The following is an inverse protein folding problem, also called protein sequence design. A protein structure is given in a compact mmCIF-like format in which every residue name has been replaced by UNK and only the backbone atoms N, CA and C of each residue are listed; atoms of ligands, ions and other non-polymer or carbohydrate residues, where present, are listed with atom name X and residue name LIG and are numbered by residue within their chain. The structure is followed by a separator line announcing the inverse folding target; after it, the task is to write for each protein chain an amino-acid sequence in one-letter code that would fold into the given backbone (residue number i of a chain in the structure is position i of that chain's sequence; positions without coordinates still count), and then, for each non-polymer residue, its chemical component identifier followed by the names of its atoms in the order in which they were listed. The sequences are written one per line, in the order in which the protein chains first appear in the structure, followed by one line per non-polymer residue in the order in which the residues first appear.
data_IF_590698342309
#
_entry.id   IF_590698342309
#
_cell.length_a   1.000
_cell.length_b   1.000
_cell.length_c   1.000
_cell.angle_alpha   90.00
_cell.angle_beta   90.00
_cell.angle_gamma   90.00
#
_symmetry.space_group_name_H-M   'P 1'
#
loop_
_entity.id
_entity.type
_entity.pdbx_description
1 polymer ?
#
# COMPACT_ATOMS: atom_id res chain seq x y z
N UNK A 1 -0.80 14.75 -4.99
CA UNK A 1 -1.06 14.02 -5.74
C UNK A 1 0.19 12.11 -5.17
N UNK A 2 -0.36 11.42 -4.55
CA UNK A 2 0.28 10.08 -3.96
C UNK A 2 1.26 9.50 -4.92
N UNK A 3 2.25 9.16 -4.30
CA UNK A 3 3.05 7.98 -4.95
C UNK A 3 2.33 6.70 -4.88
N UNK A 4 2.23 6.28 -6.00
CA UNK A 4 2.01 4.22 -5.91
C UNK A 4 1.97 3.52 -7.09
N UNK A 5 2.15 2.15 -6.50
CA UNK A 5 2.29 1.49 -7.98
C UNK A 5 2.17 0.01 -7.35
N UNK A 6 1.39 -0.76 -8.23
CA UNK A 6 0.54 -2.26 -7.95
C UNK A 6 1.50 -3.19 -8.42
N UNK A 7 2.16 -4.22 -7.50
CA UNK A 7 3.17 -5.08 -7.31
C UNK A 7 2.41 -6.14 -7.41
N UNK A 8 2.62 -7.46 -8.10
CA UNK A 8 2.39 -8.81 -7.64
C UNK A 8 2.78 -9.67 -6.65
N UNK A 9 2.03 -9.99 -5.86
CA UNK A 9 3.17 -10.62 -4.66
C UNK A 9 2.57 -12.20 -4.61
N UNK A 10 3.40 -13.03 -5.34
CA UNK A 10 2.57 -14.17 -5.31
C UNK A 10 0.86 -14.52 -5.38
N UNK A 11 -0.04 -14.85 -4.89
CA UNK A 11 -1.05 -15.35 -5.42
C UNK A 11 -1.68 -13.78 -5.27
N UNK A 12 -1.20 -12.86 -4.58
CA UNK A 12 -1.84 -11.67 -3.50
C UNK A 12 -1.40 -10.31 -4.58
N UNK A 13 -2.19 -8.89 -4.60
CA UNK A 13 -1.58 -8.24 -4.81
C UNK A 13 -1.56 -6.78 -3.90
N UNK A 14 -0.89 -6.34 -4.38
CA UNK A 14 0.18 -5.26 -3.37
C UNK A 14 0.10 -4.06 -3.87
N UNK A 15 -0.60 -2.95 -3.49
CA UNK A 15 -0.63 -1.88 -3.18
C UNK A 15 0.53 -1.11 -2.50
N UNK A 16 1.88 -0.50 -3.25
CA UNK A 16 2.80 -0.07 -2.72
C UNK A 16 2.52 1.16 -2.72
N UNK A 17 2.60 2.42 -1.40
CA UNK A 17 2.57 3.62 -0.96
C UNK A 17 3.46 4.40 -0.51
N UNK A 18 4.01 5.38 -1.29
CA UNK A 18 4.63 6.63 -0.42
C UNK A 18 4.02 7.79 -0.07
N UNK A 19 4.46 7.96 0.96
CA UNK A 19 3.59 9.18 2.19
C UNK A 19 2.73 8.21 3.03
N UNK A 20 2.10 9.82 4.10
CA UNK A 20 1.40 9.29 5.08
C UNK A 20 0.13 9.02 4.24
N UNK A 21 -0.20 7.78 4.74
CA UNK A 21 -2.33 7.45 4.63
C UNK A 21 -2.58 6.97 6.12
N UNK A 22 -4.43 7.93 6.12
CA UNK A 22 -5.03 7.59 7.29
C UNK A 22 -5.37 6.17 7.05
N UNK A 23 -4.98 5.30 7.96
CA UNK A 23 -4.90 3.89 8.04
C UNK A 23 -6.58 3.58 7.99
N UNK A 24 -7.04 4.96 9.13
CA UNK A 24 -8.46 4.62 9.68
C UNK A 24 -9.42 4.52 8.29
N UNK A 25 -8.97 5.78 7.36
CA UNK A 25 -9.74 5.77 6.24
C UNK A 25 -9.59 4.67 5.26
N UNK A 26 -8.51 4.50 4.96
CA UNK A 26 -8.49 3.56 4.48
C UNK A 26 -9.25 2.30 4.45
N UNK A 27 -9.45 1.75 5.94
CA UNK A 27 -9.74 0.45 6.37
C UNK A 27 -11.40 0.55 6.40
N UNK A 28 -11.59 1.77 6.64
CA UNK A 28 -13.81 2.12 6.60
C UNK A 28 -13.51 2.27 5.23
N UNK A 29 -13.04 2.74 4.27
CA UNK A 29 -13.13 2.91 2.87
C UNK A 29 -13.33 1.28 2.57
N UNK A 30 -12.44 0.25 2.66
CA UNK A 30 -12.04 -0.84 2.07
C UNK A 30 -13.78 -1.64 2.67
N UNK A 31 -13.82 -1.30 3.87
CA UNK A 31 -14.25 -1.84 4.42
C UNK A 31 -16.20 -1.79 4.15
N UNK A 32 -16.71 -0.62 3.73
CA UNK A 32 -17.88 -0.67 2.95
C UNK A 32 -18.26 -0.93 1.65
N UNK A 33 -16.98 -1.36 1.27
CA UNK A 33 -16.70 -2.60 -0.67
C UNK A 33 -16.39 -3.80 -0.04
N UNK A 34 -16.29 -3.86 1.50
CA UNK A 34 -16.33 -5.61 1.42
C UNK A 34 -14.41 -6.48 0.71
N UNK A 35 -13.67 -5.60 1.09
CA UNK A 35 -12.54 -5.71 0.27
C UNK A 35 -11.63 -5.93 1.21
N UNK A 36 -11.48 -7.24 1.93
CA UNK A 36 -10.75 -7.19 2.94
C UNK A 36 -9.29 -7.25 2.65
N UNK A 37 -8.16 -7.12 3.04
CA UNK A 37 -6.78 -6.53 2.96
C UNK A 37 -5.98 -6.36 4.44
N UNK A 38 -4.61 -6.63 4.04
CA UNK A 38 -3.24 -6.76 5.11
C UNK A 38 -2.87 -5.73 4.85
N UNK A 39 -2.17 -5.32 5.85
CA UNK A 39 -1.33 -3.86 5.79
C UNK A 39 0.11 -3.89 6.42
N UNK A 40 1.12 -3.63 4.77
CA UNK A 40 2.80 -3.84 6.44
C UNK A 40 3.24 -2.48 6.50
N UNK A 41 3.12 -1.42 7.65
CA UNK A 41 4.01 -0.15 7.10
C UNK A 41 5.57 -0.78 7.69
N UNK A 42 6.09 0.14 6.18
CA UNK A 42 7.66 0.67 6.68
C UNK A 42 8.42 1.81 7.30
N UNK A 43 9.03 1.27 8.16
CA UNK A 43 9.60 2.13 9.41
C UNK A 43 10.66 3.03 8.71
N UNK A 44 10.47 4.89 9.17
CA UNK A 44 11.71 5.63 8.28
C UNK A 44 12.84 5.49 8.90
N UNK A 45 13.04 5.14 10.09
CA UNK A 45 14.42 5.09 10.28
C UNK A 45 15.13 3.68 9.83
N UNK A 46 14.29 2.71 9.14
CA UNK A 46 14.96 1.79 8.84
C UNK A 46 16.00 2.04 7.27
N UNK A 47 15.62 2.99 6.49
CA UNK A 47 16.05 3.34 5.29
C UNK A 47 17.11 4.29 5.41
N UNK A 48 17.25 5.28 6.59
CA UNK A 48 18.37 6.04 7.19
C UNK A 48 19.70 4.59 7.44
N UNK A 49 19.25 3.97 7.77
CA UNK A 49 20.72 3.07 8.04
C UNK A 49 21.29 2.19 6.80
N UNK A 50 20.46 2.25 5.79
CA UNK A 50 20.44 1.29 4.21
C UNK A 50 21.02 2.40 3.20
N UNK A 51 21.45 1.56 1.95
CA UNK A 51 21.79 2.89 1.55
C UNK A 51 20.51 3.37 0.36
N UNK A 52 20.45 4.93 0.91
CA UNK A 52 19.06 5.50 0.46
C UNK A 52 18.91 5.57 -0.85
N UNK A 53 20.25 5.86 -1.81
CA UNK A 53 19.68 6.12 -2.92
C UNK A 53 19.59 4.98 -3.71
N UNK A 54 19.64 4.08 -3.43
CA UNK A 54 19.43 2.35 -4.05
C UNK A 54 18.88 1.53 -3.66
N UNK A 55 17.83 1.94 -2.41
CA UNK A 55 16.68 1.29 -1.92
C UNK A 55 15.46 1.82 -2.26
N UNK A 56 14.46 1.60 -2.87
CA UNK A 56 13.18 2.08 -2.96
C UNK A 56 12.33 2.25 -1.81
N UNK A 57 12.22 3.24 -1.58
CA UNK A 57 11.28 3.19 -0.62
C UNK A 57 9.52 3.64 -0.45
N UNK A 58 8.95 2.56 -0.12
CA UNK A 58 7.81 2.65 0.10
C UNK A 58 7.28 2.98 1.65
N UNK A 59 6.25 3.46 2.22
CA UNK A 59 5.90 3.55 3.74
C UNK A 59 4.27 2.30 3.61
N UNK A 60 3.89 2.08 3.03
CA UNK A 60 2.74 1.13 3.29
C UNK A 60 2.50 -0.13 1.89
N UNK A 61 2.63 -0.65 2.58
CA UNK A 61 1.97 -2.03 1.90
C UNK A 61 0.22 -2.22 2.21
N UNK A 62 -0.51 -2.10 1.19
CA UNK A 62 -1.38 -2.64 1.09
C UNK A 62 -2.23 -4.08 0.18
N UNK A 63 -2.22 -4.83 0.86
CA UNK A 63 -1.89 -6.40 0.28
C UNK A 63 -3.55 -7.12 -0.13
N UNK A 64 -4.05 -7.02 -1.12
CA UNK A 64 -5.47 -7.53 -1.49
C UNK A 64 -5.40 -8.90 -2.02
N UNK A 65 -6.19 -9.44 -2.25
CA UNK A 65 -6.36 -10.90 -2.72
C UNK A 65 -6.51 -10.86 -4.11
N UNK A 66 -7.37 -9.93 -4.61
CA UNK A 66 -7.93 -10.08 -5.61
C UNK A 66 -7.31 -8.90 -6.61
N UNK A 67 -6.76 -8.88 -7.94
CA UNK A 67 -6.38 -7.78 -8.49
C UNK A 67 -7.34 -6.10 -8.97
N UNK A 68 -9.11 -6.68 -8.86
CA UNK A 68 -9.56 -5.81 -9.37
C UNK A 68 -10.22 -4.86 -7.84
N UNK A 69 -9.79 -5.81 -6.68
CA UNK A 69 -9.68 -4.74 -5.32
C UNK A 69 -8.53 -3.90 -5.25
N UNK A 70 -7.32 -4.14 -6.08
CA UNK A 70 -5.91 -3.20 -5.12
C UNK A 70 -6.12 -2.60 -6.26
N UNK A 71 -7.07 -2.63 -7.57
CA UNK A 71 -7.27 -1.24 -8.71
C UNK A 71 -8.07 -0.73 -8.46
N UNK A 72 -9.48 -1.01 -7.84
CA UNK A 72 -10.82 -0.28 -6.99
C UNK A 72 -9.48 0.72 -6.35
N UNK A 73 -8.93 0.90 -4.99
CA UNK A 73 -8.48 1.55 -4.30
C UNK A 73 -7.12 2.31 -4.95
N UNK A 74 -6.70 1.96 -5.49
CA UNK A 74 -5.63 2.71 -6.19
C UNK A 74 -6.79 4.07 -7.13
N UNK A 75 -7.63 3.57 -7.36
CA UNK A 75 -8.66 4.75 -8.39
C UNK A 75 -9.19 5.53 -7.47
N UNK A 76 -10.05 4.97 -6.11
CA UNK A 76 -10.76 5.25 -5.48
C UNK A 76 -10.96 6.28 -4.10
N UNK A 77 -9.72 5.22 -3.54
CA UNK A 77 -8.89 6.01 -2.44
C UNK A 77 -7.75 6.99 -2.65
N UNK A 78 -6.66 6.55 -3.08
CA UNK A 78 -5.51 7.16 -3.56
C UNK A 78 -5.79 7.98 -4.46
#
# INVERSE_FOLDING_TARGET
MRKYKLVRRGPKWCVRVLGHINTDESWRWCMERKMPYNIKQHGAMYRAWYEPRQIEHWDYDFIFDKEYEATAFMIGFL
#
